data_IF_129132144300
#
_entry.id   IF_129132144300
#
_cell.length_a   1.000
_cell.length_b   1.000
_cell.length_c   1.000
_cell.angle_alpha   90.00
_cell.angle_beta   90.00
_cell.angle_gamma   90.00
#
_symmetry.space_group_name_H-M   'P 1'
#
loop_
_entity.id
_entity.type
_entity.pdbx_description
1 polymer ?
#
# COMPACT_ATOMS: atom_id res chain seq x y z
N UNK A 1 -19.48 40.94 -2.46
CA UNK A 1 -18.96 39.45 -1.12
C UNK A 1 -17.92 38.71 -1.90
N UNK A 2 -17.24 39.58 -1.26
CA UNK A 2 -15.53 38.82 -1.33
C UNK A 2 -15.42 37.76 -0.79
N UNK A 3 -15.12 36.83 -1.84
CA UNK A 3 -14.72 35.19 -1.26
C UNK A 3 -13.51 35.23 -1.19
N UNK A 4 -13.39 34.65 0.23
CA UNK A 4 -12.33 34.40 1.43
C UNK A 4 -11.49 33.58 1.17
N UNK A 5 -10.68 33.46 0.39
CA UNK A 5 -10.04 32.77 -0.37
C UNK A 5 -9.03 31.61 1.06
N UNK A 6 -9.35 32.43 1.85
CA UNK A 6 -8.46 31.53 3.19
C UNK A 6 -9.46 30.48 3.98
N UNK A 7 -10.72 30.73 3.73
CA UNK A 7 -11.60 29.96 3.70
C UNK A 7 -11.88 28.64 2.69
N UNK A 8 -12.17 29.04 1.92
CA UNK A 8 -11.89 27.89 0.82
C UNK A 8 -10.90 27.06 0.78
N UNK A 9 -9.23 27.83 1.20
CA UNK A 9 -8.14 26.44 1.31
C UNK A 9 -8.11 25.63 2.69
N UNK A 10 -9.28 26.40 3.51
CA UNK A 10 -9.23 25.65 4.97
C UNK A 10 -10.14 24.62 4.44
N UNK A 11 -11.30 24.85 3.97
CA UNK A 11 -12.20 23.41 3.70
C UNK A 11 -11.86 22.60 2.91
N UNK A 12 -11.28 23.36 1.85
CA UNK A 12 -10.56 22.09 0.99
C UNK A 12 -9.42 21.19 1.88
N UNK A 13 -8.73 21.55 2.56
CA UNK A 13 -7.42 20.88 3.93
C UNK A 13 -8.67 20.18 4.52
N UNK A 14 -9.22 20.52 5.00
CA UNK A 14 -10.18 19.73 5.88
C UNK A 14 -10.99 18.49 5.63
N UNK A 15 -11.56 18.96 3.86
CA UNK A 15 -12.22 17.60 2.98
C UNK A 15 -10.85 16.78 2.86
N UNK A 16 -9.86 17.32 2.36
CA UNK A 16 -8.79 16.45 1.86
C UNK A 16 -8.18 15.57 3.12
N UNK A 17 -8.20 15.67 4.31
CA UNK A 17 -7.71 15.20 5.19
C UNK A 17 -8.85 13.65 6.14
N UNK A 18 -10.31 14.57 5.86
CA UNK A 18 -11.22 13.68 5.65
C UNK A 18 -11.49 12.48 5.20
N UNK A 19 -11.59 12.99 3.85
CA UNK A 19 -11.57 12.12 2.75
C UNK A 19 -10.51 10.49 2.67
N UNK A 20 -8.91 11.56 2.95
CA UNK A 20 -8.07 10.84 2.63
C UNK A 20 -7.01 10.47 3.71
N UNK A 21 -7.85 10.71 5.04
CA UNK A 21 -7.37 9.87 6.61
C UNK A 21 -6.90 9.05 6.38
N UNK A 22 -7.46 7.86 5.56
CA UNK A 22 -6.81 6.23 5.35
C UNK A 22 -5.67 6.68 4.77
N UNK A 23 -5.25 7.01 3.83
CA UNK A 23 -3.65 7.17 3.45
C UNK A 23 -2.69 7.25 4.19
N UNK A 24 -3.11 7.45 5.42
CA UNK A 24 -1.94 8.22 6.58
C UNK A 24 -1.46 6.56 6.76
N UNK A 25 -2.66 5.73 7.25
CA UNK A 25 -2.88 4.44 7.70
C UNK A 25 -1.75 3.22 6.31
N UNK A 26 -2.70 3.49 4.57
CA UNK A 26 -1.89 2.81 4.16
C UNK A 26 -0.32 3.68 3.68
N UNK A 27 -0.09 4.40 4.23
CA UNK A 27 0.87 4.86 3.85
C UNK A 27 2.31 4.19 4.84
N UNK A 28 1.88 3.92 5.98
CA UNK A 28 3.00 2.87 6.90
C UNK A 28 2.64 1.53 6.84
N UNK A 29 1.68 1.09 6.10
CA UNK A 29 1.24 0.28 6.03
C UNK A 29 2.39 -0.63 4.55
N UNK A 30 1.96 0.44 3.61
CA UNK A 30 3.03 0.49 2.39
C UNK A 30 4.34 0.26 2.66
N UNK A 31 4.90 1.04 3.57
CA UNK A 31 6.50 1.30 3.95
C UNK A 31 6.70 0.20 4.61
N UNK A 32 6.35 -0.22 5.38
CA UNK A 32 6.00 -1.74 5.80
C UNK A 32 6.70 -2.73 5.20
N UNK A 33 5.49 -2.74 3.93
CA UNK A 33 5.47 -3.68 2.83
C UNK A 33 6.88 -3.67 2.05
N UNK A 34 7.04 -2.31 1.23
CA UNK A 34 7.99 -1.82 0.77
C UNK A 34 9.83 -2.04 1.30
N UNK A 35 9.82 -2.14 2.88
CA UNK A 35 11.18 -1.70 3.33
C UNK A 35 10.81 -2.37 4.92
N UNK A 36 10.57 -3.64 5.15
CA UNK A 36 10.28 -4.49 6.35
C UNK A 36 11.83 -4.51 7.24
N UNK A 37 13.18 -4.45 6.46
CA UNK A 37 14.17 -4.22 7.51
C UNK A 37 14.58 -2.98 7.42
N UNK A 38 14.16 -1.64 7.06
CA UNK A 38 14.30 -0.55 7.53
C UNK A 38 13.21 0.33 8.64
N UNK A 39 12.01 -0.57 8.41
CA UNK A 39 10.93 -0.16 9.33
C UNK A 39 10.84 -0.56 10.94
N UNK A 40 10.80 1.25 11.74
CA UNK A 40 10.87 0.85 13.34
C UNK A 40 9.88 -0.50 14.07
N UNK A 41 9.64 -1.52 14.46
CA UNK A 41 9.30 -2.76 14.63
C UNK A 41 7.87 -1.57 15.99
N UNK A 42 8.57 -0.31 16.69
CA UNK A 42 7.60 0.37 17.79
C UNK A 42 6.61 0.64 17.10
N UNK A 43 6.61 1.31 16.06
CA UNK A 43 5.80 1.81 15.18
C UNK A 43 4.32 1.25 13.98
N UNK A 44 5.21 -0.40 14.23
CA UNK A 44 4.14 -1.25 14.05
C UNK A 44 3.13 -1.66 13.99
N UNK A 45 1.86 -2.26 13.90
CA UNK A 45 0.81 -2.53 14.11
C UNK A 45 1.19 -4.11 14.79
N UNK A 46 0.57 -4.40 16.47
CA UNK A 46 0.93 -5.13 17.22
C UNK A 46 1.16 -6.43 16.82
N UNK A 47 0.27 -6.69 15.93
CA UNK A 47 -0.09 -8.49 14.88
C UNK A 47 1.51 -8.44 14.13
N UNK A 48 1.81 -7.73 14.03
CA UNK A 48 3.10 -7.46 12.89
C UNK A 48 4.96 -7.34 13.44
N UNK A 49 4.39 -7.34 14.98
CA UNK A 49 5.81 -6.48 15.72
C UNK A 49 6.59 -7.56 15.44
N UNK A 50 6.63 -8.67 16.38
CA UNK A 50 7.19 -10.00 16.66
C UNK A 50 7.81 -10.08 15.82
N UNK A 51 7.17 -10.96 14.58
CA UNK A 51 7.37 -11.83 13.29
C UNK A 51 8.30 -10.11 12.77
N UNK A 52 8.48 -8.82 12.23
CA UNK A 52 9.28 -7.46 12.20
C UNK A 52 10.34 -8.04 12.81
N UNK A 53 10.18 -7.87 14.06
CA UNK A 53 11.56 -8.46 14.84
C UNK A 53 12.46 -9.17 14.59
N UNK A 54 12.09 -10.09 14.28
CA UNK A 54 12.03 -11.63 13.69
C UNK A 54 13.53 -11.33 12.57
N UNK A 55 12.09 -10.70 11.55
CA UNK A 55 12.86 -11.04 9.96
C UNK A 55 13.98 -9.62 10.15
N UNK A 56 13.79 -8.86 10.81
CA UNK A 56 14.86 -7.87 10.92
C UNK A 56 16.50 -8.27 11.63
N UNK A 57 15.97 -9.61 12.31
CA UNK A 57 17.41 -10.07 13.08
C UNK A 57 18.15 -10.84 11.90
N UNK A 58 17.71 -11.57 11.33
CA UNK A 58 18.24 -11.99 9.95
C UNK A 58 18.86 -11.72 8.69
N UNK A 59 20.31 -11.88 9.22
CA UNK A 59 20.91 -11.93 7.50
C UNK A 59 20.93 -12.04 6.35
N UNK A 60 20.31 -13.39 6.52
CA UNK A 60 20.53 -14.07 5.47
C UNK A 60 18.82 -13.76 4.12
N UNK A 61 17.80 -12.90 5.12
CA UNK A 61 16.69 -12.71 4.49
C UNK A 61 16.90 -11.38 4.32
N UNK A 62 17.59 -10.61 5.29
CA UNK A 62 17.88 -9.26 4.61
C UNK A 62 18.66 -9.22 3.44
N UNK A 63 19.59 -10.26 3.18
CA UNK A 63 20.53 -10.67 1.77
C UNK A 63 19.41 -10.86 0.34
N UNK A 64 18.68 -11.88 0.88
CA UNK A 64 17.91 -12.37 0.27
C UNK A 64 16.77 -11.32 -0.56
N UNK A 65 16.34 -9.97 0.48
CA UNK A 65 15.05 -9.81 -0.28
C UNK A 65 15.78 -8.48 -1.06
N UNK A 66 17.23 -8.01 -0.82
CA UNK A 66 17.74 -7.13 -1.65
C UNK A 66 18.03 -8.11 -3.23
N UNK A 67 18.38 -9.17 -3.38
CA UNK A 67 18.42 -9.56 -4.45
C UNK A 67 17.18 -9.98 -5.83
N UNK A 68 16.12 -10.28 -4.41
CA UNK A 68 14.96 -10.80 -5.57
C UNK A 68 13.81 -10.12 -5.61
N UNK A 69 14.09 -8.81 -4.93
CA UNK A 69 13.29 -8.06 -4.65
C UNK A 69 11.68 -7.91 -3.80
N UNK A 70 10.95 -7.15 -4.00
CA UNK A 70 9.68 -6.80 -2.70
C UNK A 70 8.60 -8.00 -2.87
N UNK A 71 8.13 -8.37 -4.44
CA UNK A 71 7.21 -9.53 -4.71
C UNK A 71 7.65 -10.93 -4.42
N UNK A 72 8.82 -11.27 -4.60
CA UNK A 72 9.06 -12.30 -4.82
C UNK A 72 9.65 -12.84 -3.75
N UNK A 73 10.50 -11.81 -3.03
CA UNK A 73 10.80 -11.88 -1.28
C UNK A 73 9.51 -12.33 -0.38
N UNK A 74 8.66 -11.90 -0.59
CA UNK A 74 7.08 -12.31 0.05
C UNK A 74 6.73 -13.76 -0.14
N UNK A 75 7.46 -14.76 -1.51
CA UNK A 75 6.84 -15.92 -1.99
C UNK A 75 7.87 -16.46 -1.35
N UNK A 76 9.21 -16.38 -0.92
CA UNK A 76 10.22 -17.33 -0.32
C UNK A 76 10.06 -17.50 0.93
N UNK A 77 9.24 -16.52 1.89
CA UNK A 77 9.22 -16.41 3.21
C UNK A 77 8.56 -17.36 4.05
N UNK A 78 8.80 -18.67 4.90
CA UNK A 78 8.47 -19.50 5.83
C UNK A 78 6.69 -19.29 6.30
N UNK A 79 5.56 -19.97 5.73
CA UNK A 79 4.17 -19.29 6.56
C UNK A 79 4.11 -19.58 7.48
N UNK A 80 4.54 -20.51 8.09
CA UNK A 80 4.64 -21.40 9.98
C UNK A 80 5.18 -20.17 10.59
N UNK A 81 6.40 -19.34 9.95
CA UNK A 81 7.38 -18.18 10.70
C UNK A 81 6.54 -17.26 10.63
N UNK A 82 6.13 -16.68 9.42
CA UNK A 82 5.86 -15.18 9.02
C UNK A 82 4.62 -14.96 8.91
N UNK A 83 3.41 -15.39 9.31
CA UNK A 83 2.01 -15.84 9.11
C UNK A 83 1.78 -14.44 8.87
N UNK A 84 1.57 -13.36 9.77
CA UNK A 84 1.10 -12.17 9.59
C UNK A 84 1.72 -11.15 8.86
N UNK A 85 3.01 -11.04 8.36
CA UNK A 85 3.52 -10.16 7.51
C UNK A 85 3.56 -10.81 6.28
N UNK A 86 3.02 -12.43 5.73
CA UNK A 86 2.60 -12.72 4.78
C UNK A 86 1.12 -12.46 4.55
N UNK A 87 0.20 -12.23 5.53
CA UNK A 87 -1.06 -11.57 5.36
C UNK A 87 -0.95 -10.24 4.75
N UNK A 88 -0.54 -9.39 5.61
CA UNK A 88 -0.18 -8.53 5.21
C UNK A 88 0.54 -7.80 3.82
N UNK A 89 1.39 -8.34 3.87
CA UNK A 89 2.01 -8.71 2.37
C UNK A 89 1.47 -9.05 1.09
N UNK A 90 -0.01 -9.55 0.93
CA UNK A 90 -0.74 -10.16 -0.09
C UNK A 90 -2.03 -9.06 0.57
N UNK A 91 -2.61 -8.37 1.65
CA UNK A 91 -3.29 -7.65 1.43
C UNK A 91 -3.22 -6.00 0.50
N UNK A 92 -1.78 -5.64 0.85
CA UNK A 92 -1.23 -4.56 0.37
C UNK A 92 -0.94 -4.56 -1.46
N UNK A 93 -0.43 -5.56 -1.59
CA UNK A 93 -0.34 -6.29 -2.95
C UNK A 93 -1.27 -6.36 -3.61
N UNK A 94 -2.40 -7.02 -3.23
CA UNK A 94 -3.82 -6.46 -3.61
C UNK A 94 -4.71 -5.29 -3.89
N UNK A 95 -4.28 -4.80 -3.18
CA UNK A 95 -4.11 -3.10 -3.58
C UNK A 95 -3.68 -2.80 -4.98
N UNK A 96 -2.57 -2.89 -4.96
CA UNK A 96 -2.16 -2.20 -6.29
C UNK A 96 -2.83 -3.39 -7.32
N UNK A 97 -2.62 -4.85 -7.23
CA UNK A 97 -3.32 -5.39 -8.38
C UNK A 97 -4.67 -4.71 -8.70
N UNK A 98 -5.38 -4.70 -8.08
CA UNK A 98 -6.82 -4.06 -7.90
C UNK A 98 -7.24 -3.01 -8.78
N UNK A 99 -6.30 -1.83 -8.54
CA UNK A 99 -6.30 -0.33 -9.05
C UNK A 99 -5.77 -0.92 -10.48
N UNK A 100 -4.39 -1.28 -11.22
CA UNK A 100 -4.14 -2.00 -12.43
C UNK A 100 -5.47 -2.65 -13.24
N UNK A 101 -6.34 -3.65 -12.45
CA UNK A 101 -7.30 -4.20 -13.15
C UNK A 101 -8.55 -3.25 -13.51
N UNK A 102 -8.64 -2.61 -12.04
CA UNK A 102 -10.04 -1.55 -12.43
C UNK A 102 -9.35 -0.51 -13.41
N UNK A 103 -8.54 -0.11 -13.43
CA UNK A 103 -8.50 0.68 -14.73
C UNK A 103 -8.36 0.11 -15.97
N UNK A 104 -7.55 -1.31 -16.47
CA UNK A 104 -7.87 -1.98 -17.70
C UNK A 104 -9.29 -1.95 -17.80
N UNK A 105 -10.58 -2.01 -17.44
CA UNK A 105 -11.16 -2.28 -17.16
C UNK A 105 -12.02 -1.15 -17.45
N UNK A 106 -12.08 -0.25 -16.73
CA UNK A 106 -12.37 1.40 -17.36
C UNK A 106 -11.91 1.76 -18.60
N UNK A 107 -10.75 1.23 -18.79
CA UNK A 107 -10.37 1.88 -20.19
C UNK A 107 -10.97 0.73 -21.28
N UNK A 108 -11.23 -0.31 -20.97
CA UNK A 108 -12.27 -0.97 -22.23
C UNK A 108 -13.33 -0.72 -22.37
N UNK A 109 -14.12 -0.21 -20.83
CA UNK A 109 -15.31 0.11 -20.95
C UNK A 109 -15.54 2.00 -21.84
N UNK A 110 -14.53 2.74 -21.46
CA UNK A 110 -14.06 3.96 -22.37
C UNK A 110 -14.22 3.86 -23.43
N UNK A 111 -13.37 2.47 -24.00
CA UNK A 111 -13.00 2.34 -25.70
C UNK A 111 -14.27 1.74 -26.27
N UNK A 112 -14.97 0.89 -24.92
CA UNK A 112 -16.53 0.53 -25.92
C UNK A 112 -17.66 1.51 -26.07
N UNK A 113 -17.44 2.45 -25.19
CA UNK A 113 -18.62 3.68 -25.04
C UNK A 113 -18.38 5.09 -26.27
N UNK A 114 -17.11 4.81 -26.71
CA UNK A 114 -16.51 5.83 -27.60
C UNK A 114 -16.93 5.20 -29.02
N UNK A 115 -16.28 3.89 -29.08
CA UNK A 115 -16.85 3.41 -30.40
C UNK A 115 -18.07 3.22 -30.70
N UNK A 116 -19.20 3.24 -30.20
CA UNK A 116 -20.76 3.41 -30.17
C UNK A 116 -21.42 5.12 -29.57
N UNK A 117 -20.22 5.78 -29.98
CA UNK A 117 -20.47 7.24 -29.70
C UNK A 117 -20.20 7.50 -31.46
N UNK A 118 -20.69 7.03 -32.18
CA UNK A 118 -20.94 7.57 -33.69
C UNK A 118 -22.87 8.24 -34.01
N UNK A 119 -22.94 8.90 -33.88
CA UNK A 119 -24.14 10.11 -34.31
C UNK A 119 -23.38 11.46 -34.78
#
# INVERSE_FOLDING_TARGET
METNMPKLFQISKENFDTRFGDFRNQQQSSEIFAQPFSFDPQYAPRELQLELIDLRSSIDLKADFKDVGVISFYKTLPSDIYPAILKHARRIASLFGSTYTCEAFFSKLKYIKNKHRTN
#
